data_IF_222672065337
#
_entry.id   IF_222672065337
#
_cell.length_a   1.000
_cell.length_b   1.000
_cell.length_c   1.000
_cell.angle_alpha   90.00
_cell.angle_beta   90.00
_cell.angle_gamma   90.00
#
_symmetry.space_group_name_H-M   'P 1'
#
loop_
_entity.id
_entity.type
_entity.pdbx_description
1 polymer ?
#
# COMPACT_ATOMS: atom_id res chain seq x y z
N UNK A 1 -16.22 -18.07 -16.06
CA UNK A 1 -15.88 -17.84 -15.41
C UNK A 1 -14.42 -17.61 -15.53
N UNK A 2 -13.89 -16.48 -15.92
CA UNK A 2 -12.32 -16.67 -16.65
C UNK A 2 -11.35 -16.72 -15.63
N UNK A 3 -10.88 -18.03 -15.66
CA UNK A 3 -9.71 -17.91 -14.70
C UNK A 3 -8.44 -16.95 -15.10
N UNK A 4 -8.69 -15.76 -14.58
CA UNK A 4 -7.33 -15.17 -15.12
C UNK A 4 -6.56 -15.12 -14.18
N UNK A 5 -5.30 -15.31 -14.08
CA UNK A 5 -4.34 -15.23 -12.97
C UNK A 5 -3.54 -13.65 -12.73
N UNK A 6 -4.60 -13.14 -12.08
CA UNK A 6 -4.31 -11.76 -12.12
C UNK A 6 -3.69 -11.75 -10.61
N UNK A 7 -2.69 -10.62 -10.47
CA UNK A 7 -1.44 -10.27 -9.37
C UNK A 7 -2.36 -9.35 -8.55
N UNK A 8 -2.71 -10.05 -7.15
CA UNK A 8 -3.23 -8.83 -6.51
C UNK A 8 -1.88 -8.31 -5.71
N UNK A 9 -1.93 -6.91 -5.15
CA UNK A 9 -0.87 -6.26 -5.06
C UNK A 9 -1.48 -5.87 -2.87
N UNK A 10 -0.93 -5.66 -1.88
CA UNK A 10 -1.01 -4.73 -0.95
C UNK A 10 -0.04 -3.52 -0.66
N UNK A 11 -0.80 -2.73 -1.02
CA UNK A 11 -0.24 -1.06 -1.20
C UNK A 11 0.15 -0.76 0.58
N UNK A 12 1.38 0.51 0.12
CA UNK A 12 2.26 0.76 1.01
C UNK A 12 1.31 1.46 1.77
N UNK A 13 1.23 1.58 2.87
CA UNK A 13 0.36 2.85 3.75
C UNK A 13 0.97 3.05 4.85
N UNK A 14 1.72 4.74 4.94
CA UNK A 14 2.20 4.57 5.65
C UNK A 14 1.43 4.60 7.11
N UNK A 15 2.67 4.27 8.33
CA UNK A 15 1.90 3.54 9.76
C UNK A 15 1.37 2.34 9.93
N UNK A 16 0.45 2.06 8.67
CA UNK A 16 -0.42 0.80 9.16
C UNK A 16 0.38 -0.89 8.60
N UNK A 17 0.79 -0.27 7.09
CA UNK A 17 1.41 -2.17 6.38
C UNK A 17 2.99 -2.18 6.90
N UNK A 18 3.35 -1.79 8.43
CA UNK A 18 4.65 -2.15 8.70
C UNK A 18 4.71 -3.60 8.85
N UNK A 19 5.47 -4.61 9.35
CA UNK A 19 6.44 -5.57 9.38
C UNK A 19 5.10 -6.31 10.07
N UNK A 20 4.65 -5.90 11.21
CA UNK A 20 3.78 -6.65 12.39
C UNK A 20 2.13 -6.71 11.00
N UNK A 21 2.27 -5.80 10.70
CA UNK A 21 0.50 -5.89 10.17
C UNK A 21 0.77 -6.94 8.59
N UNK A 22 1.91 -6.76 7.99
CA UNK A 22 2.18 -7.99 6.45
C UNK A 22 1.94 -8.94 7.02
N UNK A 23 2.78 -9.77 8.20
CA UNK A 23 3.25 -10.91 8.91
C UNK A 23 1.72 -11.65 9.12
N UNK A 24 1.02 -10.22 9.84
CA UNK A 24 -0.21 -11.14 10.46
C UNK A 24 -1.49 -11.11 9.24
N UNK A 25 -0.93 -10.53 8.08
CA UNK A 25 -1.91 -10.36 7.23
C UNK A 25 -1.56 -11.71 6.27
N UNK A 26 -0.33 -11.89 6.19
CA UNK A 26 0.20 -13.27 5.10
C UNK A 26 -0.75 -14.21 6.08
N UNK A 27 -0.39 -14.89 7.63
CA UNK A 27 -0.89 -15.90 8.29
C UNK A 27 -2.26 -15.79 8.21
N UNK A 28 -3.03 -14.81 8.05
CA UNK A 28 -4.35 -15.52 8.44
C UNK A 28 -5.01 -14.79 6.69
N UNK A 29 -4.81 -14.40 6.06
CA UNK A 29 -5.32 -14.42 4.94
C UNK A 29 -4.67 -14.47 3.77
N UNK A 30 -5.45 -15.04 2.61
CA UNK A 30 -4.27 -15.25 1.13
C UNK A 30 -4.79 -14.35 0.04
N UNK A 31 -4.47 -14.47 -1.04
CA UNK A 31 -4.37 -13.82 -2.25
C UNK A 31 -3.73 -12.43 -2.35
N UNK A 32 -2.89 -12.43 -2.09
CA UNK A 32 -2.01 -11.39 -2.01
C UNK A 32 -0.13 -12.02 -2.05
N UNK A 33 -0.20 -11.28 -3.53
CA UNK A 33 0.69 -11.88 -4.29
C UNK A 33 1.93 -11.16 -4.31
N UNK A 34 2.02 -9.98 -3.58
CA UNK A 34 2.91 -8.87 -3.37
C UNK A 34 3.04 -8.20 -2.23
N UNK A 35 3.59 -7.66 -1.70
CA UNK A 35 3.35 -6.92 -0.84
C UNK A 35 4.31 -5.43 -0.85
N UNK A 36 3.54 -4.23 -0.58
CA UNK A 36 4.86 -3.32 -0.49
C UNK A 36 4.88 -2.35 0.88
N UNK A 37 6.34 -2.21 1.17
CA UNK A 37 7.14 -1.65 2.26
C UNK A 37 6.43 -0.38 2.44
N UNK A 38 5.43 0.69 3.76
CA UNK A 38 5.45 1.92 4.08
C UNK A 38 6.98 2.23 3.38
N UNK A 39 6.94 3.67 3.09
CA UNK A 39 8.13 4.16 2.76
C UNK A 39 8.95 4.15 3.18
N UNK A 40 10.33 4.33 3.11
CA UNK A 40 11.74 4.64 3.65
C UNK A 40 12.29 6.18 3.50
N UNK A 41 12.51 6.29 4.08
CA UNK A 41 13.45 8.18 3.65
C UNK A 41 14.88 8.15 3.83
N UNK A 42 15.76 7.58 2.64
CA UNK A 42 16.80 7.43 3.27
C UNK A 42 17.36 9.12 3.83
N UNK A 43 18.37 8.62 4.75
CA UNK A 43 18.77 10.07 5.74
C UNK A 43 20.55 10.06 5.19
N UNK A 44 21.17 11.58 5.30
CA UNK A 44 22.18 11.86 5.36
C UNK A 44 23.26 11.02 6.39
N UNK A 45 24.09 10.26 5.89
CA UNK A 45 25.19 9.61 6.79
C UNK A 45 24.41 8.06 6.87
N UNK A 46 23.69 7.87 7.32
CA UNK A 46 23.03 6.25 7.39
C UNK A 46 21.77 6.05 5.98
N UNK A 47 21.56 4.48 5.77
CA UNK A 47 20.30 4.31 4.70
C UNK A 47 19.77 4.35 5.17
N UNK A 48 19.08 3.94 6.53
CA UNK A 48 17.39 3.90 7.00
C UNK A 48 18.00 4.32 8.76
N UNK A 49 16.87 4.50 9.11
CA UNK A 49 16.50 4.80 10.57
C UNK A 49 16.37 3.55 11.55
N UNK A 50 16.37 3.59 12.73
CA UNK A 50 16.28 2.44 13.45
C UNK A 50 14.68 1.69 13.37
N UNK A 51 13.96 2.43 13.12
CA UNK A 51 12.56 2.00 12.89
C UNK A 51 12.33 1.36 11.65
N UNK A 52 12.88 2.00 10.34
CA UNK A 52 12.80 1.22 8.93
C UNK A 52 13.92 0.27 8.72
N UNK A 53 14.78 0.37 9.18
CA UNK A 53 15.73 -0.96 9.64
C UNK A 53 14.93 -2.55 9.71
N UNK A 54 13.81 -2.22 11.02
CA UNK A 54 13.04 -3.41 11.56
C UNK A 54 12.18 -3.98 10.34
N UNK A 55 11.95 -3.00 9.69
CA UNK A 55 10.87 -3.05 8.52
C UNK A 55 11.47 -3.81 7.55
N UNK A 56 12.82 -4.15 7.10
CA UNK A 56 13.35 -4.03 5.85
C UNK A 56 14.17 -5.61 6.43
N UNK A 57 14.55 -5.97 7.75
CA UNK A 57 15.11 -7.08 8.21
C UNK A 57 14.62 -8.22 7.39
N UNK A 58 15.29 -9.37 6.99
CA UNK A 58 14.49 -10.85 6.47
C UNK A 58 13.74 -11.23 7.50
N UNK A 59 14.69 -11.73 8.26
CA UNK A 59 13.70 -12.00 9.86
C UNK A 59 12.48 -11.61 9.75
N UNK A 60 12.02 -10.49 9.84
CA UNK A 60 10.23 -10.02 9.79
C UNK A 60 9.98 -9.83 8.62
N UNK A 61 10.30 -10.36 7.78
CA UNK A 61 9.30 -10.86 6.49
C UNK A 61 9.84 -11.96 5.89
N UNK A 62 9.80 -13.33 6.54
CA UNK A 62 10.02 -14.46 6.32
C UNK A 62 8.64 -14.89 5.46
N UNK A 63 8.86 -15.75 4.39
CA UNK A 63 7.79 -16.17 3.84
C UNK A 63 7.11 -15.27 3.03
N UNK A 64 7.29 -14.25 3.05
CA UNK A 64 6.06 -13.01 1.94
C UNK A 64 7.15 -12.43 1.20
N UNK A 65 6.32 -12.46 -0.02
CA UNK A 65 6.81 -11.51 -1.18
C UNK A 65 6.83 -10.07 -0.90
N UNK A 66 7.93 -9.33 -0.55
CA UNK A 66 7.69 -8.06 -0.07
C UNK A 66 8.63 -7.21 -0.66
N UNK A 67 8.14 -6.04 -1.08
CA UNK A 67 9.01 -4.82 -2.01
C UNK A 67 9.19 -3.61 -1.39
N UNK A 68 10.32 -3.27 -0.55
CA UNK A 68 10.61 -2.12 -0.08
C UNK A 68 10.12 -1.02 -0.71
N UNK A 69 10.01 0.42 0.08
CA UNK A 69 9.62 1.82 -1.04
C UNK A 69 10.65 2.57 -0.79
N UNK A 70 11.08 3.24 -1.42
CA UNK A 70 11.79 4.67 -1.10
C UNK A 70 11.45 5.91 -1.76
N UNK A 71 11.66 6.85 -0.87
CA UNK A 71 11.08 8.42 -0.42
C UNK A 71 12.17 9.36 -0.65
N UNK A 72 12.77 9.26 -1.78
CA UNK A 72 13.89 10.58 -2.03
C UNK A 72 13.78 11.13 -3.16
N UNK A 73 14.73 12.49 -3.61
CA UNK A 73 14.69 13.26 -5.12
C UNK A 73 16.43 13.03 -4.89
N UNK A 74 17.25 11.94 -4.21
CA UNK A 74 18.54 12.00 -4.29
C UNK A 74 18.71 11.14 -5.10
N UNK A 75 19.65 10.59 -5.96
CA UNK A 75 20.35 9.45 -6.86
C UNK A 75 20.77 8.99 -6.35
N UNK A 76 22.09 9.38 -5.63
CA UNK A 76 22.91 8.98 -4.72
C UNK A 76 22.51 8.35 -3.22
N UNK A 77 21.43 9.11 -2.47
CA UNK A 77 20.59 8.18 -1.53
C UNK A 77 19.87 7.42 -1.89
N UNK A 78 18.96 7.26 -2.65
CA UNK A 78 18.48 6.44 -3.42
C UNK A 78 19.15 4.85 -3.81
N UNK A 79 20.45 4.84 -4.29
CA UNK A 79 21.56 4.17 -5.03
C UNK A 79 22.23 3.36 -3.41
N UNK A 80 22.48 4.35 -2.73
CA UNK A 80 22.70 3.90 -1.29
C UNK A 80 22.19 2.76 -0.02
N UNK A 81 20.97 3.35 -0.39
CA UNK A 81 19.95 2.44 -0.09
C UNK A 81 19.26 1.11 -0.97
N UNK A 82 19.55 1.24 -2.04
CA UNK A 82 19.66 -0.02 -3.19
C UNK A 82 20.18 -0.96 -2.90
N UNK A 83 21.68 -0.56 -2.50
CA UNK A 83 22.79 -1.19 -2.19
C UNK A 83 22.90 -1.81 -0.90
N UNK A 84 22.24 -1.43 0.05
CA UNK A 84 21.92 -1.55 1.06
C UNK A 84 20.79 -3.07 1.16
N UNK A 85 19.17 -2.31 0.92
CA UNK A 85 18.38 -3.59 0.36
C UNK A 85 18.78 -4.57 -0.41
N UNK A 86 19.65 -4.60 -1.16
CA UNK A 86 20.44 -5.72 -1.79
C UNK A 86 20.91 -6.88 -1.08
N UNK A 87 21.98 -5.96 -0.69
CA UNK A 87 22.58 -6.87 0.52
C UNK A 87 21.91 -7.44 1.75
N UNK A 88 20.47 -7.15 1.82
CA UNK A 88 19.70 -7.68 2.63
C UNK A 88 18.86 -9.45 2.15
N UNK A 89 18.99 -9.28 0.48
CA UNK A 89 18.09 -10.36 -0.22
C UNK A 89 17.22 -9.64 -0.94
N UNK A 90 17.00 -8.79 -0.68
CA UNK A 90 16.06 -8.44 -2.11
C UNK A 90 16.37 -7.62 -3.33
N UNK A 91 15.57 -8.49 -4.38
CA UNK A 91 15.74 -8.12 -6.05
C UNK A 91 14.98 -7.11 -6.26
N UNK A 92 14.06 -5.94 -5.68
CA UNK A 92 13.30 -4.81 -6.37
C UNK A 92 12.94 -3.94 -5.15
N UNK A 93 13.39 -2.90 -5.75
CA UNK A 93 13.02 -2.07 -5.03
C UNK A 93 12.23 -0.65 -6.07
N UNK A 94 11.07 -0.13 -4.82
CA UNK A 94 10.19 0.66 -5.22
C UNK A 94 10.52 2.54 -5.19
N UNK A 95 10.61 3.00 -6.26
CA UNK A 95 10.02 4.76 -5.94
C UNK A 95 8.62 5.30 -5.43
N UNK A 96 8.72 5.84 -4.20
CA UNK A 96 7.74 6.50 -4.48
C UNK A 96 7.78 8.11 -5.13
N UNK A 97 6.47 7.91 -5.89
CA UNK A 97 6.18 9.18 -6.81
C UNK A 97 4.69 9.92 -6.38
N UNK A 98 3.94 8.97 -5.64
CA UNK A 98 2.73 9.51 -5.45
C UNK A 98 2.67 9.60 -3.80
N UNK A 99 3.46 10.07 -3.41
CA UNK A 99 2.87 10.25 -1.66
C UNK A 99 2.25 11.78 -1.76
N UNK A 100 1.33 12.25 -1.34
CA UNK A 100 0.72 13.85 -1.80
C UNK A 100 0.72 14.52 0.23
N UNK A 101 1.70 14.10 0.90
CA UNK A 101 1.76 14.75 1.94
C UNK A 101 2.28 15.65 1.64
N UNK A 102 1.84 16.88 2.52
CA UNK A 102 2.29 18.28 2.25
C UNK A 102 3.91 18.52 3.02
N UNK A 103 4.68 17.59 3.90
CA UNK A 103 5.97 17.66 4.76
C UNK A 103 6.91 16.74 3.84
N UNK A 104 6.06 16.07 2.42
CA UNK A 104 6.94 15.58 1.29
C UNK A 104 7.02 16.05 0.31
N UNK A 105 6.11 16.71 -0.33
CA UNK A 105 5.64 17.68 -1.35
C UNK A 105 6.58 18.99 -1.34
N UNK A 106 6.56 19.47 -0.04
CA UNK A 106 7.58 20.91 -0.11
C UNK A 106 8.77 20.28 -0.13
N UNK A 107 9.35 19.27 -0.51
CA UNK A 107 10.36 19.25 -0.27
C UNK A 107 10.78 18.19 -2.04
N UNK A 108 9.94 18.59 -2.61
CA UNK A 108 10.38 17.88 -4.39
C UNK A 108 10.56 16.21 -3.70
N UNK A 109 9.46 15.52 -3.34
CA UNK A 109 9.64 14.43 -2.76
C UNK A 109 8.30 13.59 -3.30
N UNK A 110 7.92 12.49 -3.12
CA UNK A 110 6.95 11.67 -3.82
C UNK A 110 6.49 12.50 -5.03
N UNK A 111 4.78 12.87 -4.78
CA UNK A 111 3.87 13.54 -5.83
C UNK A 111 4.57 15.13 -6.40
N UNK A 112 5.35 15.37 -4.99
CA UNK A 112 6.10 16.32 -5.48
C UNK A 112 7.32 16.88 -6.31
N UNK A 113 8.03 15.42 -6.36
CA UNK A 113 8.47 15.49 -8.14
C UNK A 113 8.17 15.70 -9.42
N UNK A 114 6.60 15.10 -9.08
CA UNK A 114 5.98 15.25 -10.46
C UNK A 114 6.27 16.60 -11.43
N UNK A 115 6.23 17.67 -10.04
CA UNK A 115 6.04 18.69 -11.27
C UNK A 115 6.98 19.69 -11.63
N UNK A 116 8.03 18.93 -11.99
CA UNK A 116 9.67 19.52 -12.25
C UNK A 116 9.68 18.02 -13.43
N UNK A 117 9.80 17.93 -14.25
CA UNK A 117 10.12 16.60 -15.14
C UNK A 117 11.45 16.53 -15.62
N UNK A 118 11.93 17.83 -15.28
CA UNK A 118 13.43 18.14 -15.85
C UNK A 118 14.50 17.17 -14.50
N UNK A 119 14.12 18.02 -13.62
CA UNK A 119 14.27 17.00 -12.16
C UNK A 119 14.06 15.46 -12.23
N UNK A 120 12.96 15.33 -12.58
CA UNK A 120 12.08 13.61 -12.37
C UNK A 120 13.26 12.91 -13.48
N UNK A 121 13.44 13.62 -14.41
CA UNK A 121 14.31 12.83 -15.69
C UNK A 121 15.75 12.53 -15.16
N UNK A 122 16.32 13.54 -14.50
CA UNK A 122 17.67 13.54 -13.68
C UNK A 122 17.70 12.70 -12.49
N UNK A 123 16.68 12.69 -11.40
CA UNK A 123 16.53 11.98 -10.49
C UNK A 123 16.70 9.85 -11.08
N UNK A 124 15.58 9.87 -12.16
CA UNK A 124 15.47 8.62 -12.94
C UNK A 124 16.86 8.24 -13.43
N UNK A 125 17.24 8.98 -14.28
CA UNK A 125 18.95 8.63 -14.62
C UNK A 125 19.55 8.48 -13.86
N UNK A 126 19.82 9.02 -12.77
CA UNK A 126 20.91 8.71 -11.88
C UNK A 126 20.31 6.96 -11.18
N UNK A 127 19.40 6.62 -10.83
CA UNK A 127 19.17 5.79 -10.12
C UNK A 127 18.82 4.77 -11.25
N UNK A 128 18.66 4.69 -12.52
CA UNK A 128 19.02 3.52 -13.63
C UNK A 128 20.02 3.36 -14.11
N UNK A 129 20.90 4.31 -14.30
CA UNK A 129 22.25 4.32 -14.43
C UNK A 129 23.17 3.93 -13.44
N UNK A 130 22.57 3.50 -12.33
CA UNK A 130 23.52 2.53 -11.07
C UNK A 130 23.46 1.20 -11.55
N UNK A 131 22.22 0.62 -12.35
CA UNK A 131 22.06 -0.69 -12.39
C UNK A 131 21.68 -1.37 -11.05
N UNK A 132 21.88 -1.16 -9.99
CA UNK A 132 21.77 -1.93 -8.64
C UNK A 132 20.67 -3.09 -8.64
N UNK A 133 19.62 -2.83 -9.04
CA UNK A 133 18.15 -3.74 -8.95
C UNK A 133 17.36 -3.43 -9.57
N UNK A 134 16.47 -4.56 -9.56
CA UNK A 134 15.17 -3.84 -10.55
C UNK A 134 14.27 -2.71 -9.58
N UNK A 135 13.50 -1.82 -10.27
CA UNK A 135 13.07 -0.72 -10.12
C UNK A 135 11.45 -0.53 -10.43
N UNK A 136 10.81 -0.70 -9.56
CA UNK A 136 9.69 -0.39 -10.14
C UNK A 136 9.18 1.05 -9.42
N UNK A 137 8.32 1.71 -9.99
CA UNK A 137 7.67 3.09 -9.78
C UNK A 137 5.67 3.10 -9.20
N UNK A 138 6.14 3.64 -8.44
CA UNK A 138 4.45 3.81 -7.73
C UNK A 138 4.29 5.79 -7.83
N UNK A 139 3.58 5.70 -8.78
CA UNK A 139 3.13 7.33 -9.44
C UNK A 139 1.53 7.83 -9.07
N UNK A 140 1.83 9.24 -9.01
CA UNK A 140 0.21 9.70 -9.59
C UNK A 140 -0.11 10.03 -11.09
N UNK A 141 -0.70 11.00 -11.44
CA UNK A 141 -0.83 11.31 -12.42
C UNK A 141 -0.53 12.87 -12.74
N UNK A 142 0.23 13.39 -11.99
CA UNK A 142 0.30 15.27 -11.76
C UNK A 142 0.13 15.32 -10.27
N UNK A 143 0.62 16.25 -10.66
CA UNK A 143 0.74 17.61 -9.03
C UNK A 143 -0.53 18.17 -9.06
N UNK A 144 -0.78 19.11 -9.69
CA UNK A 144 -2.10 19.74 -9.43
C UNK A 144 -3.05 19.54 -11.23
N UNK A 145 -2.21 19.09 -11.99
CA UNK A 145 -3.09 18.76 -13.55
C UNK A 145 -3.15 17.45 -13.53
N UNK A 146 -3.83 16.88 -14.45
CA UNK A 146 -3.65 15.46 -15.16
C UNK A 146 -2.94 15.70 -16.37
N UNK A 147 -3.29 17.00 -17.05
CA UNK A 147 -2.69 17.02 -17.98
C UNK A 147 -1.05 16.52 -18.19
N UNK A 148 -0.16 16.78 -16.63
CA UNK A 148 0.61 16.66 -16.73
C UNK A 148 1.37 15.23 -16.96
N UNK A 149 0.65 13.98 -17.00
CA UNK A 149 1.13 12.83 -16.99
C UNK A 149 1.39 12.12 -18.42
N UNK A 150 1.09 13.41 -19.41
CA UNK A 150 2.01 13.09 -20.87
C UNK A 150 3.20 13.06 -20.97
N UNK A 151 3.39 14.46 -20.27
CA UNK A 151 5.71 14.51 -19.85
C UNK A 151 5.98 13.59 -19.04
N UNK A 152 4.86 12.90 -18.23
CA UNK A 152 5.43 12.04 -16.93
C UNK A 152 5.88 10.98 -17.55
N UNK A 153 4.53 10.63 -18.64
CA UNK A 153 5.00 9.08 -18.94
C UNK A 153 6.09 8.60 -20.31
N UNK A 154 6.33 10.02 -21.15
CA UNK A 154 7.19 10.05 -22.20
C UNK A 154 8.57 9.96 -20.79
N UNK A 155 8.69 10.37 -20.15
CA UNK A 155 10.40 10.56 -18.92
C UNK A 155 10.04 8.94 -18.83
N UNK A 156 9.14 8.50 -18.22
CA UNK A 156 9.35 6.72 -17.68
C UNK A 156 9.48 6.03 -18.78
N UNK A 157 9.21 5.99 -19.90
CA UNK A 157 9.47 5.22 -21.09
C UNK A 157 11.01 5.67 -21.43
N UNK A 158 12.05 6.19 -21.12
CA UNK A 158 13.34 6.36 -21.46
C UNK A 158 14.06 5.16 -20.74
N UNK A 159 13.21 4.24 -19.67
CA UNK A 159 14.02 3.57 -18.18
C UNK A 159 13.27 2.45 -18.30
N UNK A 160 13.90 1.37 -17.64
CA UNK A 160 13.68 -0.05 -17.86
C UNK A 160 12.66 0.02 -16.62
N UNK A 161 11.77 0.41 -16.48
CA UNK A 161 10.75 0.40 -15.20
C UNK A 161 10.23 -1.11 -15.06
N UNK A 162 10.78 -1.83 -13.85
CA UNK A 162 9.90 -3.18 -13.88
C UNK A 162 8.90 -3.34 -13.62
N UNK A 163 8.31 -2.65 -12.96
CA UNK A 163 6.61 -2.50 -12.98
C UNK A 163 6.07 -0.98 -12.43
N UNK A 164 4.99 -0.77 -13.14
CA UNK A 164 4.61 1.39 -13.22
C UNK A 164 3.10 0.77 -12.46
N UNK A 165 3.19 1.17 -11.21
CA UNK A 165 2.04 1.03 -10.41
C UNK A 165 1.28 2.72 -10.74
N UNK A 166 -0.10 2.87 -11.12
CA UNK A 166 -0.34 4.29 -11.78
C UNK A 166 -1.71 4.15 -10.70
N UNK A 167 -1.33 5.13 -9.75
CA UNK A 167 -2.58 5.76 -9.00
C UNK A 167 -3.08 7.23 -9.96
N UNK A 168 -4.67 6.60 -10.37
CA UNK A 168 -4.78 8.15 -11.67
C UNK A 168 -5.76 8.93 -11.04
N UNK A 169 -4.53 9.93 -10.21
CA UNK A 169 -5.15 10.98 -8.75
C UNK A 169 -4.05 12.49 -9.32
N UNK A 170 -4.64 13.22 -9.37
CA UNK A 170 -3.20 13.81 -8.88
C UNK A 170 -3.31 14.91 -7.44
N UNK A 171 -1.81 15.12 -7.51
CA UNK A 171 -1.51 15.21 -5.86
C UNK A 171 -2.97 15.78 -4.49
N UNK A 172 -3.55 17.24 -5.26
CA UNK A 172 -4.22 17.95 -4.90
C UNK A 172 -5.45 17.15 -4.57
N UNK A 173 -5.65 16.11 -5.65
CA UNK A 173 -6.85 15.31 -5.17
C UNK A 173 -6.99 14.96 -3.55
N UNK A 174 -5.47 14.02 -2.92
CA UNK A 174 -5.53 13.47 -1.75
C UNK A 174 -5.82 12.18 -2.18
N UNK A 175 -7.58 11.77 -1.61
CA UNK A 175 -8.14 10.40 -1.46
C UNK A 175 -9.84 10.97 -2.02
N UNK A 176 -9.98 12.37 -2.22
CA UNK A 176 -11.31 12.76 -2.08
C UNK A 176 -11.90 12.81 -3.83
N UNK A 177 -11.41 13.11 -4.82
CA UNK A 177 -12.00 13.00 -6.23
C UNK A 177 -11.72 11.21 -6.11
N UNK A 178 -12.92 10.77 -7.40
CA UNK A 178 -12.80 9.51 -8.50
C UNK A 178 -11.54 9.74 -8.80
N UNK A 179 -10.73 8.26 -9.29
CA UNK A 179 -9.71 8.06 -10.17
C UNK A 179 -10.18 8.44 -11.24
N UNK A 180 -9.44 9.43 -12.44
CA UNK A 180 -9.46 9.61 -13.27
C UNK A 180 -8.99 8.26 -14.52
N UNK A 181 -9.79 7.83 -15.12
CA UNK A 181 -9.67 6.34 -15.98
C UNK A 181 -9.65 6.72 -17.17
N UNK A 182 -9.97 7.69 -17.81
CA UNK A 182 -9.75 8.23 -19.14
C UNK A 182 -8.36 8.86 -19.32
N UNK A 183 -7.72 9.07 -18.59
CA UNK A 183 -6.27 9.67 -18.25
C UNK A 183 -5.07 8.33 -17.82
N UNK A 184 -5.94 7.44 -17.18
CA UNK A 184 -5.28 6.14 -17.29
C UNK A 184 -5.34 5.32 -18.36
N UNK A 185 -5.89 5.02 -19.19
CA UNK A 185 -6.40 4.69 -20.19
C UNK A 185 -4.97 5.19 -21.20
N UNK A 186 -5.25 6.61 -21.67
CA UNK A 186 -4.67 7.18 -22.39
C UNK A 186 -2.80 6.60 -21.83
N UNK A 187 -2.58 7.22 -20.57
CA UNK A 187 -1.25 6.66 -20.01
C UNK A 187 -0.61 5.47 -20.57
N UNK A 188 -1.75 4.45 -20.41
CA UNK A 188 -1.10 3.06 -19.96
C UNK A 188 -1.15 2.77 -22.20
N UNK A 189 -1.55 2.98 -22.41
CA UNK A 189 -1.40 3.34 -24.27
C UNK A 189 -0.54 3.62 -24.60
N UNK A 190 -0.34 5.09 -24.28
CA UNK A 190 1.58 5.78 -24.39
C UNK A 190 2.39 5.20 -24.18
N UNK A 191 2.46 4.67 -22.58
CA UNK A 191 3.31 3.32 -21.79
C UNK A 191 3.95 2.31 -22.94
N UNK A 192 2.65 2.11 -23.85
CA UNK A 192 3.19 1.03 -24.42
C UNK A 192 3.83 -0.43 -23.90
N UNK A 193 3.84 -0.61 -22.66
CA UNK A 193 4.39 -1.70 -22.08
C UNK A 193 3.28 -2.49 -21.24
N UNK A 194 2.15 -2.36 -21.35
CA UNK A 194 1.25 -2.97 -20.90
C UNK A 194 0.61 -3.86 -19.49
N UNK A 195 1.84 -4.76 -20.32
CA UNK A 195 1.91 -6.21 -18.76
C UNK A 195 2.91 -5.98 -17.73
N UNK A 196 3.71 -4.68 -17.68
CA UNK A 196 4.44 -4.11 -16.72
C UNK A 196 3.72 -3.16 -16.05
N UNK A 197 2.28 -2.43 -16.22
CA UNK A 197 1.08 -1.79 -15.48
C UNK A 197 0.57 -2.12 -14.47
N UNK A 198 0.13 -1.60 -13.00
CA UNK A 198 -0.51 -2.03 -12.34
C UNK A 198 -1.04 -1.17 -12.02
N UNK A 199 -2.85 -0.88 -11.71
CA UNK A 199 -3.78 0.11 -11.46
C UNK A 199 -3.68 0.02 -9.97
N UNK A 200 -3.66 1.42 -9.68
CA UNK A 200 -3.61 1.70 -7.96
C UNK A 200 -4.84 2.18 -7.45
N UNK A 201 -6.31 1.99 -7.73
CA UNK A 201 -7.26 3.05 -7.44
C UNK A 201 -8.28 2.25 -6.25
N UNK A 202 -9.62 2.53 -6.56
CA UNK A 202 -10.99 2.62 -5.32
C UNK A 202 -11.07 1.46 -5.86
N UNK A 203 -10.26 0.14 -5.21
CA UNK A 203 -10.77 -1.32 -5.03
C UNK A 203 -11.31 -1.66 -3.73
N UNK A 204 -12.47 -1.18 -3.55
CA UNK A 204 -12.86 -1.65 -2.26
C UNK A 204 -14.16 -3.09 -1.56
N UNK A 205 -14.39 -3.66 -2.90
CA UNK A 205 -15.01 -4.53 -2.88
C UNK A 205 -14.77 -5.70 -4.34
N UNK A 206 -14.99 -7.32 -4.06
CA UNK A 206 -15.03 -7.79 -4.90
C UNK A 206 -15.73 -7.49 -6.28
N UNK A 207 -16.88 -6.67 -6.45
CA UNK A 207 -17.37 -5.74 -7.44
C UNK A 207 -16.87 -4.62 -7.64
N UNK A 208 -16.12 -3.79 -6.85
CA UNK A 208 -15.21 -3.01 -7.75
C UNK A 208 -14.50 -3.46 -8.82
N UNK A 209 -13.86 -4.36 -8.09
CA UNK A 209 -12.51 -5.03 -9.12
C UNK A 209 -12.86 -5.69 -10.25
N UNK A 210 -13.93 -6.56 -10.47
CA UNK A 210 -14.71 -7.30 -11.55
C UNK A 210 -15.21 -5.59 -12.41
N UNK A 211 -15.45 -4.96 -11.85
CA UNK A 211 -15.86 -3.60 -13.07
C UNK A 211 -14.87 -3.01 -13.39
N UNK A 212 -13.86 -3.06 -12.96
CA UNK A 212 -11.96 -2.60 -13.21
C UNK A 212 -11.58 -3.65 -14.52
N UNK A 213 -11.59 -4.96 -13.85
CA UNK A 213 -11.28 -5.96 -15.11
C UNK A 213 -11.98 -5.73 -16.60
N UNK A 214 -13.34 -5.81 -16.46
CA UNK A 214 -13.93 -5.13 -17.36
C UNK A 214 -14.19 -4.53 -18.17
N UNK A 215 -13.81 -3.47 -17.73
CA UNK A 215 -13.45 -2.25 -18.72
C UNK A 215 -11.65 -2.17 -19.12
N UNK A 216 -10.56 -3.10 -18.23
CA UNK A 216 -9.38 -3.09 -18.41
C UNK A 216 -8.85 -4.07 -18.64
N UNK A 217 -9.48 -5.32 -19.76
CA UNK A 217 -8.61 -6.74 -19.66
C UNK A 217 -7.67 -6.90 -19.88
N UNK A 218 -7.01 -6.01 -20.38
CA UNK A 218 -5.12 -6.54 -20.81
C UNK A 218 -4.61 -5.84 -19.30
N UNK A 219 -5.33 -5.09 -18.57
CA UNK A 219 -3.97 -4.90 -17.01
C UNK A 219 -5.02 -6.26 -16.01
N UNK A 220 -3.76 -7.06 -15.95
CA UNK A 220 -3.23 -7.98 -15.00
C UNK A 220 -3.08 -7.80 -13.78
N UNK A 221 -2.46 -6.34 -12.91
CA UNK A 221 -2.04 -6.60 -11.88
C UNK A 221 -2.90 -5.05 -11.43
N UNK A 222 -3.25 -5.37 -10.00
CA UNK A 222 -4.34 -4.41 -9.40
C UNK A 222 -3.35 -4.59 -7.86
N UNK A 223 -3.27 -2.89 -7.31
CA UNK A 223 -2.46 -3.00 -5.69
C UNK A 223 -3.51 -2.34 -5.39
N UNK A 224 -3.98 -2.95 -4.45
CA UNK A 224 -5.07 -2.39 -3.24
C UNK A 224 -4.88 -1.95 -1.94
N UNK A 225 -4.85 -0.66 -1.52
CA UNK A 225 -4.54 0.08 0.01
C UNK A 225 -5.68 0.01 0.71
N UNK A 226 -7.08 1.09 0.88
CA UNK A 226 -8.06 1.09 1.89
C UNK A 226 -9.10 0.08 1.71
N UNK A 227 -9.37 -0.67 0.97
CA UNK A 227 -9.94 -1.70 0.84
C UNK A 227 -9.41 -3.01 1.17
N UNK A 228 -8.10 -3.26 1.20
CA UNK A 228 -7.71 -4.38 1.54
C UNK A 228 -7.41 -4.18 3.18
N UNK A 229 -7.23 -3.07 3.86
CA UNK A 229 -7.21 -2.44 4.99
C UNK A 229 -8.39 -3.00 5.86
N UNK A 230 -9.56 -2.32 5.30
CA UNK A 230 -11.24 -2.17 5.35
C UNK A 230 -11.61 -3.84 5.90
N UNK A 231 -11.19 -4.72 4.22
CA UNK A 231 -11.42 -6.31 4.53
C UNK A 231 -10.44 -6.68 4.37
N UNK A 232 -10.02 -7.72 5.24
CA UNK A 232 -8.49 -8.51 5.29
C UNK A 232 -8.85 -9.52 4.44
N UNK A 233 -10.09 -9.51 4.30
CA UNK A 233 -10.57 -10.72 3.32
C UNK A 233 -10.89 -10.95 1.80
N UNK A 234 -10.34 -9.32 1.38
CA UNK A 234 -10.96 -8.93 -0.24
C UNK A 234 -10.13 -9.82 -1.01
N UNK A 235 -8.78 -9.86 -0.92
CA UNK A 235 -7.48 -10.69 -2.29
C UNK A 235 -8.11 -11.81 -2.06
N UNK A 236 -8.37 -12.52 -1.35
CA UNK A 236 -8.77 -13.82 -0.98
C UNK A 236 -10.35 -14.31 -1.86
N UNK A 237 -11.15 -13.29 -1.40
CA UNK A 237 -12.06 -13.31 -2.47
C UNK A 237 -12.54 -12.72 -3.64
N UNK A 238 -11.55 -12.19 -3.61
CA UNK A 238 -11.45 -11.61 -5.43
C UNK A 238 -10.80 -12.69 -6.18
N UNK A 239 -9.83 -13.49 -5.63
CA UNK A 239 -8.96 -14.83 -5.90
C UNK A 239 -10.18 -16.15 -5.80
N UNK A 240 -11.35 -15.86 -5.18
CA UNK A 240 -11.99 -17.24 -4.86
C UNK A 240 -13.30 -16.62 -6.21
N UNK A 241 -13.26 -18.59 -6.47
CA UNK A 241 -14.73 -18.73 -7.28
C UNK A 241 -16.02 -18.96 -6.31
N UNK A 242 -15.60 -19.01 -5.36
CA UNK A 242 -16.77 -18.87 -4.50
C UNK A 242 -17.72 -17.84 -4.27
N UNK A 243 -19.09 -18.19 -4.58
CA UNK A 243 -19.58 -16.92 -3.85
C UNK A 243 -20.34 -16.99 -2.61
N UNK A 244 -21.17 -16.46 -1.38
CA UNK A 244 -21.77 -16.26 -0.81
C UNK A 244 -21.25 -16.72 0.83
N UNK A 245 -19.90 -16.91 0.76
CA UNK A 245 -19.41 -17.60 1.62
C UNK A 245 -19.80 -16.54 3.49
N UNK A 246 -20.07 -16.83 4.14
CA UNK A 246 -20.13 -16.65 5.69
C UNK A 246 -19.00 -15.83 5.85
N UNK A 247 -18.60 -14.31 6.31
CA UNK A 247 -17.18 -14.07 6.70
C UNK A 247 -16.90 -14.77 8.25
N UNK A 248 -15.44 -15.52 7.97
CA UNK A 248 -14.90 -15.99 9.40
C UNK A 248 -14.59 -14.60 10.48
N UNK A 249 -15.54 -14.41 11.14
CA UNK A 249 -15.49 -13.68 12.63
C UNK A 249 -14.56 -14.57 13.59
N UNK A 250 -14.14 -15.16 13.19
CA UNK A 250 -13.33 -16.24 14.15
C UNK A 250 -11.85 -15.98 13.71
N UNK A 251 -11.64 -15.87 12.59
CA UNK A 251 -10.69 -15.85 11.97
C UNK A 251 -9.88 -14.36 12.45
N UNK A 252 -10.62 -13.58 11.62
CA UNK A 252 -10.97 -12.01 11.90
C UNK A 252 -10.26 -11.44 13.35
N UNK A 253 -11.15 -11.93 14.11
CA UNK A 253 -10.52 -11.78 15.88
C UNK A 253 -9.63 -12.43 15.70
N UNK A 254 -9.19 -13.50 15.83
CA UNK A 254 -7.82 -13.92 15.84
C UNK A 254 -6.86 -12.97 14.82
N UNK A 255 -6.67 -12.74 14.02
CA UNK A 255 -5.45 -11.87 13.25
C UNK A 255 -5.91 -10.81 14.34
N UNK A 256 -6.95 -10.23 14.64
CA UNK A 256 -6.65 -8.88 15.47
C UNK A 256 -6.24 -8.51 16.83
N UNK A 257 -6.19 -9.92 17.40
CA UNK A 257 -5.58 -10.18 19.09
C UNK A 257 -3.90 -10.62 18.78
N UNK A 258 -3.81 -10.86 17.60
CA UNK A 258 -2.30 -11.15 17.38
C UNK A 258 -1.91 -9.73 16.74
N UNK A 259 -2.03 -8.64 16.14
CA UNK A 259 -1.63 -7.51 15.98
C UNK A 259 -2.08 -7.30 16.97
N UNK A 260 -2.79 -7.09 17.67
CA UNK A 260 -2.76 -6.19 19.00
C UNK A 260 -1.32 -6.72 20.11
N UNK A 261 -1.63 -8.03 20.41
CA UNK A 261 -0.42 -8.47 20.97
C UNK A 261 1.27 -7.98 20.58
N UNK A 262 1.50 -8.29 19.30
CA UNK A 262 2.87 -7.78 18.65
C UNK A 262 2.99 -6.59 18.61
N UNK A 263 2.06 -5.52 18.09
CA UNK A 263 2.05 -4.11 18.88
C UNK A 263 2.61 -3.73 20.36
N UNK A 264 1.62 -4.46 21.30
CA UNK A 264 2.05 -4.52 22.42
C UNK A 264 3.25 -4.63 23.10
N UNK A 265 3.65 -5.71 22.19
CA UNK A 265 5.44 -5.92 22.83
C UNK A 265 6.36 -5.56 21.76
N UNK A 266 6.09 -4.86 21.01
CA UNK A 266 6.59 -4.02 20.11
C UNK A 266 7.52 -3.06 21.12
N UNK A 267 8.80 -2.49 20.83
CA UNK A 267 9.22 -0.76 21.17
C UNK A 267 8.33 0.20 20.69
N UNK A 268 7.27 0.10 20.55
CA UNK A 268 6.17 1.11 20.24
C UNK A 268 5.83 2.09 21.00
N UNK A 269 5.93 1.33 22.49
CA UNK A 269 5.29 2.03 23.43
C UNK A 269 3.50 2.00 23.19
N UNK A 270 2.89 1.67 24.89
CA UNK A 270 1.89 1.71 24.99
C UNK A 270 0.75 2.33 24.38
N UNK A 271 1.04 3.69 24.47
CA UNK A 271 0.23 4.83 24.06
C UNK A 271 0.15 4.46 22.17
N UNK A 272 0.59 4.50 21.75
CA UNK A 272 1.28 4.07 20.41
C UNK A 272 0.50 2.59 19.52
N UNK A 273 0.27 2.45 20.60
CA UNK A 273 0.03 0.67 20.13
C UNK A 273 -2.14 0.98 19.98
N UNK A 274 -2.51 1.93 21.12
CA UNK A 274 -3.82 2.49 21.02
C UNK A 274 -4.11 3.11 20.07
N UNK A 275 -3.15 3.99 19.57
CA UNK A 275 -3.35 5.16 18.97
C UNK A 275 -3.52 3.77 17.62
N UNK A 276 -2.50 3.14 17.01
CA UNK A 276 -2.38 1.91 16.02
C UNK A 276 -3.96 0.95 15.50
N UNK A 277 -4.27 0.47 16.85
CA UNK A 277 -5.28 0.19 16.86
C UNK A 277 -7.06 0.07 16.65
N UNK A 278 -7.02 1.84 17.29
CA UNK A 278 -7.92 2.40 16.75
C UNK A 278 -8.23 3.08 15.22
N UNK A 279 -6.83 3.86 14.68
CA UNK A 279 -6.72 4.22 13.51
C UNK A 279 -7.31 2.24 12.30
N UNK A 280 -6.62 1.20 12.73
CA UNK A 280 -7.40 0.00 11.81
C UNK A 280 -8.92 -0.34 12.20
N UNK A 281 -9.38 -0.17 13.49
CA UNK A 281 -10.51 0.01 13.21
C UNK A 281 -11.55 1.21 12.68
N UNK A 282 -11.42 2.14 12.63
CA UNK A 282 -11.58 3.15 11.28
C UNK A 282 -12.10 2.40 10.46
N UNK A 283 -10.94 1.70 9.82
CA UNK A 283 -11.35 0.90 8.32
C UNK A 283 -12.19 -0.42 8.75
N UNK A 284 -11.87 -1.11 9.51
CA UNK A 284 -12.63 -2.65 9.95
C UNK A 284 -14.33 -2.03 9.80
N UNK A 285 -14.30 -0.85 11.08
CA UNK A 285 -16.10 -0.49 11.37
C UNK A 285 -16.88 -0.62 9.95
N UNK A 286 -16.32 -0.52 8.29
CA UNK A 286 -16.57 -1.05 7.54
C UNK A 286 -17.67 -2.64 7.30
N UNK A 287 -16.74 -3.37 8.00
CA UNK A 287 -17.21 -4.39 8.09
C UNK A 287 -18.59 -5.21 8.86
N UNK A 288 -18.73 -4.22 9.96
CA UNK A 288 -19.91 -4.40 11.06
C UNK A 288 -21.41 -3.23 10.20
N UNK A 289 -21.35 -3.07 9.58
CA UNK A 289 -22.57 -1.57 9.19
C UNK A 289 -23.82 -2.21 9.21
N UNK A 290 -23.68 -3.39 8.55
CA UNK A 290 -25.25 -3.87 8.35
C UNK A 290 -25.65 -4.88 9.78
N UNK A 291 -24.66 -4.93 10.74
CA UNK A 291 -24.77 -5.55 11.91
C UNK A 291 -25.43 -4.92 13.42
N UNK A 292 -26.26 -5.65 13.71
CA UNK A 292 -27.17 -5.20 14.79
C UNK A 292 -26.02 -4.78 15.83
N UNK A 293 -26.50 -3.36 16.84
CA UNK A 293 -25.39 -3.31 17.63
C UNK A 293 -24.25 -3.00 17.59
N UNK A 294 -23.38 -2.81 16.92
CA UNK A 294 -22.12 -3.04 16.51
C UNK A 294 -21.60 -1.57 16.37
N UNK A 295 -22.28 -0.41 15.70
CA UNK A 295 -22.27 0.86 16.23
C UNK A 295 -21.86 1.20 17.33
N UNK A 296 -22.64 0.86 18.56
CA UNK A 296 -22.40 1.16 19.50
C UNK A 296 -21.05 0.81 20.69
N UNK A 297 -20.38 -1.10 19.98
CA UNK A 297 -19.30 -1.29 20.45
C UNK A 297 -18.46 -0.16 19.59
N UNK A 298 -18.37 -0.04 18.42
CA UNK A 298 -17.44 0.65 17.34
C UNK A 298 -17.06 1.89 18.13
N UNK A 299 -18.48 2.54 18.73
CA UNK A 299 -18.33 3.86 19.11
C UNK A 299 -17.32 4.20 21.04
N UNK A 300 -17.48 2.65 21.45
CA UNK A 300 -17.37 2.52 22.55
C UNK A 300 -15.66 2.22 22.57
N UNK A 301 -14.81 1.41 21.37
CA UNK A 301 -13.38 1.00 21.32
C UNK A 301 -13.00 2.36 20.74
N UNK A 302 -13.63 3.14 19.55
CA UNK A 302 -12.49 4.64 19.50
C UNK A 302 -12.54 5.78 20.65
N UNK A 303 -13.34 5.33 22.03
CA UNK A 303 -13.42 6.57 23.18
C UNK A 303 -12.48 5.72 23.89
N UNK A 304 -12.03 4.33 23.88
CA UNK A 304 -11.13 3.82 25.42
C UNK A 304 -9.98 4.60 25.43
N UNK A 305 -9.75 4.37 26.56
CA UNK A 305 -8.11 5.46 26.67
C UNK A 305 -7.07 4.21 28.03
N UNK A 306 -7.66 3.16 27.67
CA UNK A 306 -6.58 2.35 27.65
C UNK A 306 -6.81 0.58 27.47
N UNK A 307 -5.56 -0.13 27.62
CA UNK A 307 -5.93 -1.59 27.26
C UNK A 307 -7.12 -2.57 28.12
N UNK A 308 -7.31 -2.09 29.39
CA UNK A 308 -8.52 -3.39 29.89
C UNK A 308 -10.02 -2.40 29.47
N UNK A 309 -10.07 -1.47 29.19
CA UNK A 309 -11.30 -0.96 28.11
C UNK A 309 -11.53 -1.11 27.16
N UNK A 310 -10.23 -1.13 26.43
CA UNK A 310 -10.10 -1.26 24.77
C UNK A 310 -10.74 -3.04 24.42
N UNK A 311 -9.96 -3.93 25.03
CA UNK A 311 -10.21 -5.73 25.23
C UNK A 311 -11.93 -5.62 25.43
N UNK A 312 -12.24 -5.25 26.85
CA UNK A 312 -13.83 -4.95 26.84
C UNK A 312 -14.40 -5.06 25.82
N UNK A 313 -14.12 -3.66 25.68
CA UNK A 313 -14.94 -3.35 23.97
C UNK A 313 -14.97 -3.99 23.14
N UNK A 314 -13.82 -4.45 22.29
CA UNK A 314 -13.64 -5.27 21.83
C UNK A 314 -14.53 -7.10 21.99
N UNK A 315 -14.00 -7.29 22.99
CA UNK A 315 -14.95 -8.67 23.60
C UNK A 315 -16.37 -8.49 23.03
N UNK A 316 -17.08 -7.34 23.40
CA UNK A 316 -18.54 -7.10 23.05
C UNK A 316 -18.49 -6.93 22.04
N UNK A 317 -17.68 -6.42 20.89
CA UNK A 317 -18.10 -6.55 19.49
C UNK A 317 -17.93 -8.23 18.85
N UNK A 318 -16.79 -8.56 19.43
CA UNK A 318 -17.27 -10.04 19.30
C UNK A 318 -18.25 -11.06 19.59
N UNK A 319 -19.03 -10.79 20.50
CA UNK A 319 -19.99 -11.23 21.03
C UNK A 319 -21.35 -10.89 20.21
N UNK A 320 -21.09 -9.99 19.29
CA UNK A 320 -22.44 -9.56 18.53
C UNK A 320 -22.17 -10.60 16.78
N UNK A 321 -20.69 -11.14 16.95
CA UNK A 321 -20.52 -11.65 15.53
C UNK A 321 -20.80 -13.38 15.94
N UNK A 322 -21.31 -13.79 16.72
CA UNK A 322 -20.90 -15.54 17.28
C UNK A 322 -22.58 -15.78 17.12
#
# INVERSE_FOLDING_TARGET
MNNRDDLIYLAPMEGITGYIYRNAHHKYFGGVDKYFMPFIAPAKGRPLRNRELRDVLPENNQGINVVPQLLTNSGEGFVKAAKFLKKLGYGEVNINLGCPSKTVVTKYKGAGLLYDTERLDNFLYEVFAAGVMDVSIKTRIGRDSSVEFEDIIDIYKKYPVSELIIHPRVQTDFYKNTPNMEVFAEGVAAYGRTDTVCYNGDINSVADYERFIGNYPDIMKVMIGRGMIADPCLAERIKSTATGRTYDWNRFFTFHDELYRNYCESDVGRGNTMFKMKELWAYWSRLFVDMEGAEKALKKIRKTRDNGEYEAAVRVLAALCR
#
